data_IF_351553566082
#
_entry.id   IF_351553566082
#
_cell.length_a   1.000
_cell.length_b   1.000
_cell.length_c   1.000
_cell.angle_alpha   90.00
_cell.angle_beta   90.00
_cell.angle_gamma   90.00
#
_symmetry.space_group_name_H-M   'P 1'
#
loop_
_entity.id
_entity.type
_entity.pdbx_description
1 polymer ?
#
# COMPACT_ATOMS: atom_id res chain seq x y z
N UNK A 1 27.69 -2.10 -0.29
CA UNK A 1 27.59 -0.66 -1.25
C UNK A 1 27.30 0.31 -0.46
N UNK A 2 28.30 1.52 -0.21
CA UNK A 2 28.42 2.59 0.52
C UNK A 2 26.95 3.00 0.77
N UNK A 3 26.27 3.27 2.60
CA UNK A 3 24.93 3.90 2.89
C UNK A 3 24.60 4.98 2.78
N UNK A 4 24.19 5.51 1.61
CA UNK A 4 24.14 6.98 1.51
C UNK A 4 22.65 7.74 1.96
N UNK A 5 22.80 7.52 3.46
CA UNK A 5 21.55 8.43 3.81
C UNK A 5 21.27 9.67 3.69
N UNK A 6 22.65 10.37 3.28
CA UNK A 6 22.57 11.50 2.68
C UNK A 6 21.38 12.08 1.52
N UNK A 7 21.30 10.97 0.58
CA UNK A 7 20.29 11.06 -0.41
C UNK A 7 18.88 11.04 -0.46
N UNK A 8 18.48 10.49 0.95
CA UNK A 8 17.22 9.78 0.62
C UNK A 8 16.23 11.09 1.42
N UNK A 9 15.18 11.19 0.41
CA UNK A 9 14.45 11.82 0.26
C UNK A 9 14.01 13.19 2.27
N UNK A 10 13.90 12.10 3.21
CA UNK A 10 13.80 12.20 3.99
C UNK A 10 14.92 13.08 4.95
N UNK A 11 15.79 13.23 4.43
CA UNK A 11 17.01 14.05 5.27
C UNK A 11 16.84 15.30 5.19
N UNK A 12 16.12 15.84 4.28
CA UNK A 12 14.88 17.38 4.75
C UNK A 12 13.68 17.35 5.21
N UNK A 13 13.40 16.51 6.09
CA UNK A 13 11.96 16.09 6.53
C UNK A 13 12.36 17.85 7.54
N UNK A 14 10.97 18.48 7.28
CA UNK A 14 10.57 19.62 7.71
C UNK A 14 11.01 21.01 7.28
N UNK A 15 11.83 20.77 6.11
CA UNK A 15 12.28 21.78 5.22
C UNK A 15 11.45 22.30 4.16
N UNK A 16 10.87 21.20 3.56
CA UNK A 16 10.19 21.23 2.28
C UNK A 16 8.53 20.80 2.58
N UNK A 17 7.10 21.38 1.99
CA UNK A 17 5.88 20.35 1.94
C UNK A 17 5.62 19.30 1.71
N UNK A 18 5.55 18.11 2.13
CA UNK A 18 5.04 17.20 2.02
C UNK A 18 4.07 16.74 0.85
N UNK A 19 4.54 16.04 -0.11
CA UNK A 19 3.54 15.57 -1.03
C UNK A 19 3.36 14.13 -1.14
N UNK A 20 1.84 14.12 -0.89
CA UNK A 20 0.97 12.79 -0.56
C UNK A 20 0.28 12.35 -1.96
N UNK A 21 0.00 11.56 -2.76
CA UNK A 21 -0.98 11.04 -3.39
C UNK A 21 -1.87 9.92 -3.30
N UNK A 22 -3.02 10.10 -3.60
CA UNK A 22 -3.91 9.28 -3.64
C UNK A 22 -4.56 8.04 -4.44
N UNK A 23 -4.23 7.09 -4.37
CA UNK A 23 -3.98 6.02 -5.56
C UNK A 23 -5.56 4.96 -6.07
N UNK A 24 -6.57 5.29 -4.74
CA UNK A 24 -7.84 4.52 -4.55
C UNK A 24 -8.67 5.93 -3.49
N UNK A 25 -9.71 5.80 -4.45
CA UNK A 25 -11.10 6.33 -3.85
C UNK A 25 -12.69 6.30 -4.41
N UNK A 26 -12.54 5.20 -5.10
CA UNK A 26 -13.68 4.58 -5.75
C UNK A 26 -13.59 3.14 -5.97
N UNK A 27 -14.71 2.71 -5.85
CA UNK A 27 -14.99 1.35 -5.82
C UNK A 27 -14.24 0.30 -6.87
N UNK A 28 -13.38 -0.18 -7.67
CA UNK A 28 -12.42 -1.10 -8.09
C UNK A 28 -11.85 -0.27 -8.79
N UNK A 29 -11.22 0.95 -8.19
CA UNK A 29 -9.93 1.21 -8.75
C UNK A 29 -8.77 0.55 -8.68
N UNK A 30 -8.15 0.57 -9.67
CA UNK A 30 -7.04 -0.53 -10.10
C UNK A 30 -5.80 -0.53 -9.37
N UNK A 31 -5.36 -1.08 -8.87
CA UNK A 31 -3.82 -1.60 -8.45
C UNK A 31 -2.92 -0.87 -9.15
N UNK A 32 -3.08 -0.53 -10.36
CA UNK A 32 -1.82 0.34 -11.24
C UNK A 32 -1.88 1.37 -10.80
N UNK A 33 -2.73 1.89 -10.13
CA UNK A 33 -2.68 3.42 -10.09
C UNK A 33 -1.66 3.75 -8.35
N UNK A 34 -1.65 2.68 -7.74
CA UNK A 34 -0.45 2.51 -6.69
C UNK A 34 0.78 2.84 -7.66
N UNK A 35 1.11 1.38 -8.52
CA UNK A 35 2.47 1.66 -9.10
C UNK A 35 2.75 3.37 -10.44
N UNK A 36 1.35 3.38 -10.75
CA UNK A 36 1.70 5.15 -11.38
C UNK A 36 2.13 6.02 -10.53
N UNK A 37 1.95 6.09 -8.79
CA UNK A 37 2.02 7.09 -8.00
C UNK A 37 3.53 6.57 -7.74
N UNK A 38 3.73 5.37 -7.45
CA UNK A 38 4.93 4.83 -7.14
C UNK A 38 5.93 5.23 -8.06
N UNK A 39 5.86 4.50 -9.50
CA UNK A 39 6.96 5.10 -9.93
C UNK A 39 6.93 6.64 -11.00
N UNK A 40 6.01 6.77 -11.37
CA UNK A 40 5.81 8.36 -11.99
C UNK A 40 5.78 9.38 -11.20
N UNK A 41 4.97 9.66 -9.74
CA UNK A 41 5.01 10.42 -8.69
C UNK A 41 6.30 10.91 -7.86
N UNK A 42 6.24 12.17 -8.01
CA UNK A 42 7.68 12.89 -6.78
C UNK A 42 6.53 13.08 -5.64
N UNK A 43 6.24 11.69 -4.52
CA UNK A 43 5.33 11.60 -3.49
C UNK A 43 6.17 11.13 -2.40
N UNK A 44 6.11 11.67 -1.58
CA UNK A 44 6.42 10.87 0.07
C UNK A 44 5.52 10.00 0.35
N UNK A 45 4.33 10.46 0.47
CA UNK A 45 3.34 9.25 0.88
C UNK A 45 2.42 8.72 -0.30
N UNK A 46 1.88 7.82 -0.23
CA UNK A 46 0.85 7.39 -1.12
C UNK A 46 -0.38 6.79 0.09
N UNK A 47 -1.52 6.90 -0.14
CA UNK A 47 -2.66 6.98 0.32
C UNK A 47 -3.80 5.96 -0.30
N UNK A 48 -4.80 5.19 0.38
CA UNK A 48 -5.52 4.66 -0.46
C UNK A 48 -7.01 4.34 0.21
N UNK A 49 -8.27 5.18 -0.75
CA UNK A 49 -9.32 4.76 0.46
C UNK A 49 -10.04 3.32 -0.57
N UNK A 50 -10.38 2.15 0.13
CA UNK A 50 -10.79 1.10 -0.60
C UNK A 50 -12.13 1.04 -0.12
N UNK A 51 -12.92 1.39 0.99
CA UNK A 51 -13.92 1.09 1.84
C UNK A 51 -14.87 1.67 1.19
N UNK A 52 -16.03 0.87 0.48
CA UNK A 52 -17.39 1.49 0.30
C UNK A 52 -18.26 0.51 1.22
N UNK A 53 -19.17 1.47 1.29
CA UNK A 53 -20.39 0.64 2.01
C UNK A 53 -20.94 -0.92 1.23
N UNK A 54 -21.18 -0.72 0.45
CA UNK A 54 -21.95 -1.29 -0.81
C UNK A 54 -20.90 -2.77 -0.69
N UNK A 55 -19.32 -2.90 -0.73
CA UNK A 55 -18.25 -3.52 -1.02
C UNK A 55 -18.27 -4.19 0.31
N UNK A 56 -17.96 -3.68 1.27
CA UNK A 56 -18.14 -4.41 3.12
C UNK A 56 -18.68 -5.98 3.37
N UNK A 57 -20.18 -5.00 2.95
CA UNK A 57 -21.77 -6.30 3.25
C UNK A 57 -21.16 -7.53 1.66
N UNK A 58 -20.90 -7.43 0.71
CA UNK A 58 -20.30 -8.23 -0.17
C UNK A 58 -19.54 -9.41 0.07
N UNK A 59 -18.30 -8.44 0.78
CA UNK A 59 -16.41 -8.91 0.98
C UNK A 59 -17.39 -9.80 2.45
N UNK A 60 -18.25 -9.56 3.51
CA UNK A 60 -18.64 -10.22 4.32
C UNK A 60 -19.06 -11.34 3.86
N UNK A 61 -20.39 -11.19 3.29
CA UNK A 61 -20.87 -12.27 3.07
C UNK A 61 -20.11 -13.86 2.52
N UNK A 62 -19.17 -13.01 1.19
CA UNK A 62 -18.29 -14.05 0.67
C UNK A 62 -16.97 -14.44 1.45
N UNK A 63 -16.65 -13.61 2.64
CA UNK A 63 -15.96 -14.28 3.68
C UNK A 63 -16.59 -15.28 4.54
N UNK A 64 -17.56 -14.79 5.05
CA UNK A 64 -18.36 -16.27 5.50
C UNK A 64 -18.11 -17.24 5.32
N UNK A 65 -18.69 -17.60 3.96
CA UNK A 65 -18.86 -18.07 2.60
C UNK A 65 -17.33 -19.10 2.24
N UNK A 66 -16.39 -18.51 2.80
CA UNK A 66 -14.44 -18.99 2.88
C UNK A 66 -14.45 -18.60 1.32
N UNK A 67 -15.04 -17.67 0.92
CA UNK A 67 -14.83 -17.55 -1.17
C UNK A 67 -14.01 -15.91 -1.03
N UNK A 68 -13.49 -15.37 0.30
CA UNK A 68 -12.89 -14.05 0.30
C UNK A 68 -11.65 -14.06 1.25
N UNK A 69 -10.86 -13.20 1.31
CA UNK A 69 -9.71 -13.56 1.92
C UNK A 69 -10.08 -12.07 3.42
N UNK A 70 -10.94 -11.45 3.10
CA UNK A 70 -11.55 -10.58 3.77
C UNK A 70 -10.76 -8.72 3.84
N UNK A 71 -9.56 -9.18 3.08
CA UNK A 71 -9.41 -7.65 2.33
C UNK A 71 -9.29 -7.21 0.91
N UNK A 72 -9.12 -6.29 0.84
CA UNK A 72 -9.66 -5.37 -0.60
C UNK A 72 -8.89 -6.11 -1.29
N UNK A 73 -8.91 -6.47 -3.07
CA UNK A 73 -8.35 -7.07 -3.66
C UNK A 73 -7.39 -6.37 -4.63
N UNK A 74 -7.99 -4.70 -4.91
CA UNK A 74 -7.03 -4.35 -5.62
C UNK A 74 -5.96 -3.31 -4.45
N UNK A 75 -6.38 -3.31 -3.30
CA UNK A 75 -5.20 -2.94 -2.26
C UNK A 75 -4.26 -4.19 -2.51
N UNK A 76 -4.52 -5.26 -2.40
CA UNK A 76 -3.44 -6.25 -2.34
C UNK A 76 -2.73 -6.37 -4.25
N UNK A 77 -3.50 -6.07 -5.30
CA UNK A 77 -3.00 -6.07 -5.84
C UNK A 77 -1.91 -4.69 -6.86
N UNK A 78 -1.97 -3.84 -5.93
CA UNK A 78 -1.69 -2.60 -5.90
C UNK A 78 -0.61 -2.72 -5.10
N UNK A 79 0.00 -3.47 -3.86
CA UNK A 79 0.85 -3.45 -2.99
C UNK A 79 1.89 -4.45 -3.64
N UNK A 80 1.26 -5.35 -4.17
CA UNK A 80 1.83 -6.35 -5.41
C UNK A 80 3.25 -5.77 -6.27
N UNK A 81 2.02 -4.95 -7.63
CA UNK A 81 2.58 -4.82 -7.96
C UNK A 81 4.12 -3.45 -8.23
N UNK A 82 3.53 -2.83 -6.51
CA UNK A 82 4.50 -1.41 -6.54
C UNK A 82 5.65 -1.74 -5.41
N UNK A 83 5.35 -3.02 -4.63
CA UNK A 83 6.62 -3.15 -3.36
C UNK A 83 7.55 -2.91 -3.79
N UNK A 84 8.52 -3.19 -4.49
CA UNK A 84 9.88 -2.69 -5.61
C UNK A 84 10.27 -0.68 -5.31
N UNK A 85 9.07 -0.24 -6.28
CA UNK A 85 9.14 1.35 -6.20
C UNK A 85 9.15 1.79 -4.80
N UNK A 86 8.28 1.26 -4.32
CA UNK A 86 7.82 2.14 -3.00
C UNK A 86 9.33 1.63 -1.97
N UNK A 87 9.99 0.61 -1.82
CA UNK A 87 10.99 -0.13 -1.32
C UNK A 87 12.23 1.26 -1.91
N UNK A 88 12.11 0.70 -2.87
CA UNK A 88 13.46 1.86 -3.46
C UNK A 88 13.46 3.23 -3.63
N UNK A 89 12.26 3.76 -3.16
CA UNK A 89 12.16 5.21 -3.25
C UNK A 89 11.85 5.87 -1.75
N UNK A 90 11.33 4.56 -1.24
CA UNK A 90 11.12 4.87 0.65
C UNK A 90 10.22 5.58 0.71
N UNK A 91 9.05 5.26 0.38
CA UNK A 91 7.39 5.87 -0.13
C UNK A 91 6.92 5.33 0.96
N UNK A 92 5.91 5.81 1.98
CA UNK A 92 5.28 5.97 2.64
C UNK A 92 3.69 5.13 2.16
N UNK A 93 2.85 4.31 2.67
CA UNK A 93 1.90 3.78 2.03
C UNK A 93 0.97 3.49 3.30
N UNK A 94 -0.18 4.85 2.94
CA UNK A 94 -1.39 4.28 4.20
C UNK A 94 -2.73 4.35 3.22
N UNK A 95 -3.46 2.94 3.61
CA UNK A 95 -4.31 2.05 3.16
C UNK A 95 -5.22 1.65 4.30
N UNK A 96 -6.66 1.60 4.38
CA UNK A 96 -8.03 0.99 5.22
C UNK A 96 -8.06 -0.22 4.14
N UNK A 97 -7.23 -0.48 2.58
CA UNK A 97 -7.92 -2.08 2.58
C UNK A 97 -7.43 -3.04 2.85
N UNK A 98 -7.34 -3.12 4.47
CA UNK A 98 -7.28 -4.52 5.54
C UNK A 98 -9.03 -5.14 5.54
N UNK A 99 -9.67 -3.99 5.13
CA UNK A 99 -11.36 -4.43 5.06
C UNK A 99 -11.74 -4.74 6.24
N UNK A 100 -12.59 -6.42 6.10
CA UNK A 100 -12.74 -7.07 6.60
C UNK A 100 -11.67 -7.71 7.95
N UNK A 101 -10.21 -7.79 7.34
CA UNK A 101 -9.45 -8.85 7.68
C UNK A 101 -7.74 -7.55 7.59
N UNK A 102 -7.67 -6.90 8.20
CA UNK A 102 -6.51 -6.38 8.15
C UNK A 102 -5.23 -6.85 8.73
N UNK A 103 -5.47 -7.81 9.69
CA UNK A 103 -4.33 -8.46 10.23
C UNK A 103 -4.24 -9.13 9.01
N UNK A 104 -5.34 -10.10 7.79
CA UNK A 104 -4.86 -10.36 7.14
C UNK A 104 -3.81 -10.15 5.76
N UNK A 105 -4.14 -9.13 5.56
CA UNK A 105 -3.54 -7.92 4.46
C UNK A 105 -2.03 -7.78 4.93
N UNK A 106 -2.25 -7.56 5.97
CA UNK A 106 -0.80 -7.42 6.87
C UNK A 106 0.53 -8.40 6.95
N UNK A 107 -0.45 -9.79 7.43
CA UNK A 107 0.38 -10.99 7.10
C UNK A 107 0.37 -11.06 5.84
N UNK A 108 0.31 -10.81 4.81
CA UNK A 108 0.56 -11.06 3.40
C UNK A 108 1.25 -10.40 2.67
N UNK A 109 1.14 -9.15 3.81
CA UNK A 109 2.11 -7.59 2.69
C UNK A 109 3.31 -8.14 3.38
N UNK A 110 3.77 -8.81 4.78
CA UNK A 110 4.95 -8.78 5.13
C UNK A 110 5.95 -10.42 4.93
N UNK A 111 5.15 -11.32 4.47
CA UNK A 111 5.38 -12.72 3.75
C UNK A 111 6.10 -11.96 2.39
N UNK A 112 5.19 -10.93 1.45
CA UNK A 112 5.85 -10.35 0.69
C UNK A 112 7.06 -9.94 0.74
N UNK A 113 6.71 -8.82 1.59
CA UNK A 113 8.92 -8.23 2.08
C UNK A 113 9.37 -9.38 2.30
N UNK A 114 9.06 -10.09 3.21
CA UNK A 114 10.48 -11.18 3.93
C UNK A 114 10.88 -11.93 2.34
N UNK A 115 10.05 -12.54 1.48
CA UNK A 115 10.52 -12.86 0.28
C UNK A 115 11.58 -12.26 -0.75
N UNK A 116 11.37 -10.66 -0.43
CA UNK A 116 12.00 -9.51 -1.10
C UNK A 116 13.33 -9.33 -0.31
N UNK A 117 14.51 -9.27 -0.72
CA UNK A 117 15.30 -8.43 0.85
C UNK A 117 15.10 -7.15 0.82
N UNK A 118 14.09 -6.55 1.24
CA UNK A 118 13.55 -4.96 1.36
C UNK A 118 13.14 -4.67 2.70
N UNK A 119 14.20 -3.43 3.13
CA UNK A 119 14.11 -3.07 4.39
C UNK A 119 12.99 -2.02 4.45
N UNK A 120 11.70 -2.74 4.09
CA UNK A 120 10.37 -2.21 4.51
C UNK A 120 10.27 -2.43 6.09
N UNK A 121 9.08 -1.69 6.72
CA UNK A 121 8.83 -1.48 7.81
C UNK A 121 6.92 -1.58 8.17
N UNK A 122 6.05 -2.44 8.43
CA UNK A 122 4.86 -2.75 8.50
C UNK A 122 4.55 -1.91 10.05
N UNK A 123 3.26 -1.31 9.53
CA UNK A 123 2.62 -0.65 11.08
C UNK A 123 1.91 -0.95 10.85
N UNK A 124 1.02 -1.41 11.61
CA UNK A 124 -0.72 -2.10 11.75
C UNK A 124 -1.23 -1.54 12.35
#
# INVERSE_FOLDING_TARGET
MPNNAASSRWAKKGERPVRIANCSGARGDPGYQMLRQATLGDVDFITGDYLAEMNLAEHAEAMAAGQHPGYDPYAWDGIQQSIDAIAAKRIKVIINGGALNPRGLATQTQELVGNFFHNLSLLL
#
